data_IF_023153591784
#
_entry.id   IF_023153591784
#
_cell.length_a   1.000
_cell.length_b   1.000
_cell.length_c   1.000
_cell.angle_alpha   90.00
_cell.angle_beta   90.00
_cell.angle_gamma   90.00
#
_symmetry.space_group_name_H-M   'P 1'
#
loop_
_entity.id
_entity.type
_entity.pdbx_description
1 polymer ?
#
# COMPACT_ATOMS: atom_id res chain seq x y z
N UNK A 1 13.19 36.83 -2.78
CA UNK A 1 12.17 35.94 -3.65
C UNK A 1 10.82 36.28 -3.64
N UNK A 2 10.13 37.24 -3.94
CA UNK A 2 8.47 37.45 -2.86
C UNK A 2 7.97 36.47 -3.30
N UNK A 3 7.24 35.11 -2.96
CA UNK A 3 6.11 34.22 -3.09
C UNK A 3 5.09 35.18 -2.78
N UNK A 4 4.37 35.84 -4.68
CA UNK A 4 3.06 36.55 -4.46
C UNK A 4 1.96 36.34 -4.13
N UNK A 5 1.92 35.08 -4.13
CA UNK A 5 0.39 34.49 -3.73
C UNK A 5 0.49 33.64 -2.45
N UNK A 6 -0.44 33.93 -1.60
CA UNK A 6 -0.71 33.15 -0.46
C UNK A 6 -1.62 31.89 -0.90
N UNK A 7 -0.13 30.67 -0.60
CA UNK A 7 -1.14 29.31 -1.15
C UNK A 7 -2.35 29.51 0.01
N UNK A 8 -3.53 29.19 -0.90
CA UNK A 8 -4.98 29.09 0.01
C UNK A 8 -5.03 27.47 0.83
N UNK A 9 -4.90 27.83 2.16
CA UNK A 9 -5.05 26.53 3.10
C UNK A 9 -5.73 25.58 2.16
N UNK A 10 -6.50 25.29 2.00
CA UNK A 10 -7.63 24.97 1.15
C UNK A 10 -7.52 24.17 -0.06
N UNK A 11 -6.59 24.56 -0.60
CA UNK A 11 -5.57 23.93 -2.12
C UNK A 11 -4.95 22.53 -0.99
N UNK A 12 -4.27 22.81 0.44
CA UNK A 12 -2.86 21.89 0.79
C UNK A 12 -4.42 20.58 1.47
N UNK A 13 -5.41 20.94 1.75
CA UNK A 13 -6.39 19.89 2.05
C UNK A 13 -6.97 19.01 0.88
N UNK A 14 -7.36 19.95 -0.52
CA UNK A 14 -7.51 19.39 -1.90
C UNK A 14 -6.18 18.23 -2.20
N UNK A 15 -5.45 18.86 -2.21
CA UNK A 15 -4.13 17.95 -2.66
C UNK A 15 -3.78 16.76 -1.66
N UNK A 16 -3.87 17.29 -0.48
CA UNK A 16 -4.11 15.98 0.33
C UNK A 16 -4.80 14.59 0.02
N UNK A 17 -6.64 15.18 0.10
CA UNK A 17 -7.30 13.88 -0.35
C UNK A 17 -7.21 13.55 -1.72
N UNK A 18 -6.58 14.01 -2.69
CA UNK A 18 -6.33 13.43 -3.99
C UNK A 18 -4.79 12.63 -3.97
N UNK A 19 -4.19 12.76 -3.15
CA UNK A 19 -3.09 11.77 -2.78
C UNK A 19 -3.57 10.62 -1.94
N UNK A 20 -3.92 10.88 -1.62
CA UNK A 20 -4.77 9.68 -0.33
C UNK A 20 -5.94 9.11 -1.68
N UNK A 21 -6.42 9.21 -2.28
CA UNK A 21 -6.91 8.87 -3.23
C UNK A 21 -6.69 7.89 -3.72
N UNK A 22 -5.15 8.51 -4.42
CA UNK A 22 -4.09 7.73 -5.45
C UNK A 22 -4.00 6.67 -4.58
N UNK A 23 -3.23 6.77 -3.47
CA UNK A 23 -2.53 5.59 -2.36
C UNK A 23 -4.06 4.43 -2.19
N UNK A 24 -5.31 5.01 -2.19
CA UNK A 24 -6.26 3.80 -2.28
C UNK A 24 -6.48 2.81 -2.60
N UNK A 25 -6.52 3.62 -4.65
CA UNK A 25 -6.42 2.72 -5.57
C UNK A 25 -5.49 2.01 -5.71
N UNK A 26 -3.67 2.66 -5.66
CA UNK A 26 -2.42 1.67 -5.11
C UNK A 26 -2.71 0.48 -4.87
N UNK A 27 -3.68 0.61 -3.72
CA UNK A 27 -3.94 -0.57 -2.56
C UNK A 27 -4.61 -1.63 -3.05
N UNK A 28 -5.83 -1.17 -4.16
CA UNK A 28 -6.92 -1.70 -4.41
C UNK A 28 -6.56 -2.66 -5.59
N UNK A 29 -5.23 -1.65 -6.23
CA UNK A 29 -4.65 -2.59 -7.55
C UNK A 29 -3.67 -3.75 -6.85
N UNK A 30 -3.00 -3.71 -6.00
CA UNK A 30 -2.55 -4.45 -5.44
C UNK A 30 -3.02 -5.75 -4.75
N UNK A 31 -4.12 -5.37 -4.16
CA UNK A 31 -4.89 -6.78 -3.85
C UNK A 31 -5.83 -7.31 -4.97
N UNK A 32 -6.21 -6.70 -6.00
CA UNK A 32 -6.49 -7.43 -7.38
C UNK A 32 -5.23 -8.37 -8.07
N UNK A 33 -4.09 -7.59 -7.71
CA UNK A 33 -3.12 -8.38 -8.22
C UNK A 33 -2.88 -9.42 -7.53
N UNK A 34 -3.09 -9.44 -6.24
CA UNK A 34 -2.76 -10.43 -5.53
C UNK A 34 -3.34 -11.77 -5.24
N UNK A 35 -5.24 -11.61 -5.75
CA UNK A 35 -6.11 -12.02 -5.68
C UNK A 35 -6.21 -13.22 -7.54
N UNK A 36 -5.18 -12.10 -8.11
CA UNK A 36 -5.11 -13.01 -9.56
C UNK A 36 -4.07 -13.95 -9.36
N UNK A 37 -2.53 -13.63 -8.81
CA UNK A 37 -1.83 -14.18 -8.23
C UNK A 37 -1.97 -15.57 -7.73
N UNK A 38 -2.99 -15.42 -6.82
CA UNK A 38 -3.85 -16.60 -6.14
C UNK A 38 -4.31 -17.83 -6.83
N UNK A 39 -5.30 -17.19 -7.76
CA UNK A 39 -6.07 -18.01 -9.20
C UNK A 39 -4.65 -18.56 -9.90
N UNK A 40 -3.43 -17.98 -10.25
CA UNK A 40 -2.82 -18.43 -10.95
C UNK A 40 -2.23 -20.00 -10.42
N UNK A 41 -2.30 -19.45 -9.25
CA UNK A 41 -1.53 -20.93 -7.89
C UNK A 41 -2.05 -22.00 -7.96
N UNK A 42 -3.58 -21.63 -7.99
CA UNK A 42 -4.82 -22.65 -7.81
C UNK A 42 -4.32 -23.75 -9.31
N UNK A 43 -4.68 -22.71 -10.26
CA UNK A 43 -4.47 -23.43 -11.71
C UNK A 43 -2.92 -24.37 -12.50
N UNK A 44 -2.01 -23.58 -11.51
CA UNK A 44 -0.36 -24.28 -11.67
C UNK A 44 -0.81 -25.62 -10.68
N UNK A 45 -1.43 -25.49 -9.58
CA UNK A 45 -1.95 -27.03 -8.39
C UNK A 45 -2.39 -28.30 -9.63
N UNK A 46 -3.70 -27.33 -10.12
CA UNK A 46 -4.53 -28.25 -10.82
C UNK A 46 -3.55 -29.18 -12.15
N UNK A 47 -3.12 -28.34 -12.58
CA UNK A 47 -2.18 -28.67 -13.66
C UNK A 47 -1.25 -29.52 -13.33
N UNK A 48 -0.48 -29.42 -13.03
CA UNK A 48 0.82 -30.26 -12.15
C UNK A 48 -0.05 -31.07 -11.18
N UNK A 49 -1.09 -31.30 -11.01
CA UNK A 49 -1.96 -32.60 -10.26
C UNK A 49 -2.25 -33.77 -11.40
N UNK A 50 -2.91 -32.99 -12.58
CA UNK A 50 -3.07 -33.41 -14.02
C UNK A 50 -1.87 -34.50 -15.18
N UNK A 51 -0.61 -34.03 -14.61
CA UNK A 51 0.43 -34.19 -15.44
C UNK A 51 0.71 -34.87 -14.65
N UNK A 52 0.34 -36.18 -13.93
CA UNK A 52 0.66 -37.29 -12.98
C UNK A 52 1.83 -37.79 -13.31
N UNK A 53 2.97 -37.63 -12.22
CA UNK A 53 4.65 -38.46 -12.48
C UNK A 53 5.83 -37.36 -12.96
N UNK A 54 5.16 -35.83 -13.75
CA UNK A 54 6.21 -34.90 -13.51
C UNK A 54 6.94 -34.15 -12.39
N UNK A 55 7.87 -33.87 -11.44
CA UNK A 55 7.44 -32.62 -10.80
C UNK A 55 7.49 -31.42 -11.21
N UNK A 56 6.74 -31.15 -10.97
CA UNK A 56 6.71 -29.05 -10.73
C UNK A 56 7.08 -28.75 -11.99
N UNK A 57 6.04 -28.76 -13.29
CA UNK A 57 6.35 -28.59 -14.58
C UNK A 57 6.18 -27.03 -14.59
N UNK A 58 5.59 -26.30 -13.75
CA UNK A 58 4.46 -24.89 -13.75
C UNK A 58 5.11 -24.12 -12.42
N UNK A 59 5.85 -23.92 -12.64
CA UNK A 59 6.13 -23.07 -11.09
C UNK A 59 6.77 -21.34 -10.87
N UNK A 60 5.58 -20.86 -11.94
CA UNK A 60 5.36 -19.08 -12.37
C UNK A 60 5.35 -18.84 -10.78
N UNK A 61 4.23 -19.43 -10.39
CA UNK A 61 3.58 -18.12 -9.47
C UNK A 61 3.97 -18.73 -8.02
N UNK A 62 4.87 -19.88 -7.55
CA UNK A 62 5.35 -20.51 -6.47
C UNK A 62 6.98 -19.65 -5.93
N UNK A 63 7.65 -19.75 -7.24
CA UNK A 63 8.89 -19.03 -7.49
C UNK A 63 9.03 -17.36 -7.20
N UNK A 64 8.15 -16.45 -7.48
CA UNK A 64 8.19 -15.19 -7.33
C UNK A 64 7.70 -14.67 -5.71
N UNK A 65 7.21 -15.05 -5.24
CA UNK A 65 6.97 -14.26 -3.91
C UNK A 65 7.46 -14.28 -2.90
N UNK A 66 8.24 -15.32 -2.61
CA UNK A 66 9.07 -14.77 -1.03
C UNK A 66 10.39 -13.48 -1.57
N UNK A 67 11.16 -13.66 -2.14
CA UNK A 67 12.27 -12.32 -2.46
C UNK A 67 11.92 -11.23 -2.72
N UNK A 68 10.51 -10.98 -4.23
CA UNK A 68 9.39 -9.55 -4.18
C UNK A 68 9.16 -9.52 -3.37
N UNK A 69 8.07 -10.39 -2.46
CA UNK A 69 7.70 -9.52 -0.77
C UNK A 69 8.37 -8.67 -0.15
N UNK A 70 8.98 -9.80 0.09
CA UNK A 70 10.16 -9.25 1.16
C UNK A 70 11.24 -7.97 0.76
N UNK A 71 11.47 -7.55 -0.52
CA UNK A 71 12.18 -6.49 -0.92
C UNK A 71 11.00 -5.51 -1.20
N UNK A 72 9.96 -6.02 -2.24
CA UNK A 72 8.60 -4.75 -2.21
C UNK A 72 8.51 -4.33 -0.68
N UNK A 73 8.00 -4.66 -0.05
CA UNK A 73 7.79 -4.50 1.30
C UNK A 73 8.52 -3.77 2.24
N UNK A 74 9.88 -3.94 2.26
CA UNK A 74 10.98 -2.94 2.74
C UNK A 74 10.55 -2.00 1.68
N UNK A 75 11.03 -1.80 0.45
CA UNK A 75 11.02 -0.38 -0.25
C UNK A 75 9.64 0.56 -0.33
N UNK A 76 8.33 -0.27 -0.68
CA UNK A 76 7.23 -0.02 0.03
C UNK A 76 7.18 1.07 1.10
N UNK A 77 7.31 0.46 2.44
CA UNK A 77 7.42 0.75 3.57
C UNK A 77 8.38 2.32 3.58
N UNK A 78 9.30 1.98 3.19
CA UNK A 78 10.58 3.16 3.23
C UNK A 78 10.08 4.36 2.46
N UNK A 79 9.31 3.70 0.99
CA UNK A 79 8.86 4.96 0.34
C UNK A 79 7.64 5.88 0.68
N UNK A 80 6.43 4.79 1.50
CA UNK A 80 5.11 5.32 2.26
C UNK A 80 5.78 6.25 2.74
N UNK A 81 6.82 5.90 4.06
CA UNK A 81 7.20 6.85 5.48
C UNK A 81 7.53 8.05 5.04
N UNK A 82 8.57 8.10 3.64
CA UNK A 82 9.80 9.44 3.30
C UNK A 82 8.15 10.61 2.84
N UNK A 83 7.22 9.48 1.91
CA UNK A 83 5.93 10.18 1.16
C UNK A 83 5.00 11.08 2.05
N UNK A 84 4.68 10.05 3.31
CA UNK A 84 4.06 10.74 4.30
C UNK A 84 4.79 11.60 4.90
N UNK A 85 5.81 11.69 5.21
CA UNK A 85 6.62 12.80 6.39
C UNK A 85 6.55 14.15 4.64
N UNK A 86 6.56 14.46 4.12
CA UNK A 86 6.56 14.92 3.13
C UNK A 86 5.25 15.52 3.03
N UNK A 87 4.72 14.83 2.66
CA UNK A 87 2.83 15.46 2.26
C UNK A 87 2.33 16.03 3.73
N UNK A 88 2.63 15.50 5.09
CA UNK A 88 2.17 16.38 5.86
C UNK A 88 3.40 17.46 6.80
N UNK A 89 4.31 17.30 6.80
CA UNK A 89 5.59 18.42 6.54
C UNK A 89 5.67 19.51 5.98
N UNK A 90 5.61 18.98 5.09
CA UNK A 90 5.80 20.28 4.09
C UNK A 90 4.75 21.95 4.45
N UNK A 91 3.40 21.21 4.05
CA UNK A 91 2.04 21.86 4.05
C UNK A 91 2.10 22.41 5.52
N UNK A 92 2.73 21.62 6.79
CA UNK A 92 2.83 22.00 7.96
C UNK A 92 2.83 23.22 8.42
N UNK A 93 4.54 22.90 8.04
CA UNK A 93 5.45 23.92 7.93
C UNK A 93 5.30 25.52 7.04
N UNK A 94 4.33 25.35 5.78
CA UNK A 94 4.26 26.35 5.27
C UNK A 94 2.78 27.15 5.61
N UNK A 95 1.73 26.29 6.54
CA UNK A 95 0.72 26.87 7.03
C UNK A 95 1.51 27.60 8.32
N UNK A 96 2.07 27.05 9.14
CA UNK A 96 3.29 27.63 10.37
C UNK A 96 3.93 28.88 9.67
N UNK A 97 4.79 29.12 9.12
CA UNK A 97 5.10 30.14 8.42
C UNK A 97 4.18 31.44 8.08
N UNK A 98 3.31 31.13 7.55
CA UNK A 98 2.01 32.06 6.88
C UNK A 98 1.37 32.22 8.48
N UNK A 99 1.30 31.50 9.87
CA UNK A 99 0.41 31.85 10.79
C UNK A 99 -0.46 31.56 10.82
N UNK A 100 -1.26 30.44 10.02
CA UNK A 100 -2.05 29.93 9.50
C UNK A 100 -2.57 28.91 10.76
N UNK A 101 -2.45 29.03 11.87
CA UNK A 101 -2.28 27.94 12.99
C UNK A 101 -3.38 27.15 13.07
N UNK A 102 -4.79 28.29 12.94
CA UNK A 102 -6.01 27.39 12.75
C UNK A 102 -6.07 26.57 11.88
N UNK A 103 -5.75 26.79 10.68
CA UNK A 103 -5.90 25.88 9.54
C UNK A 103 -4.42 24.50 9.68
N UNK A 104 -3.36 24.69 9.94
CA UNK A 104 -2.65 24.08 10.90
C UNK A 104 -3.18 22.70 11.39
N UNK A 105 -4.01 22.91 12.38
CA UNK A 105 -4.68 21.93 12.80
C UNK A 105 -5.68 21.24 12.73
N UNK A 106 -6.08 21.88 11.32
CA UNK A 106 -7.47 21.27 10.83
C UNK A 106 -6.79 19.99 9.73
N UNK A 107 -5.38 20.89 8.78
CA UNK A 107 -4.56 20.09 8.09
C UNK A 107 -4.37 18.55 8.76
N UNK A 108 -3.69 18.69 10.00
CA UNK A 108 -2.92 17.61 11.30
C UNK A 108 -4.40 17.07 11.36
N UNK A 109 -5.45 17.11 11.58
CA UNK A 109 -6.57 16.10 11.89
C UNK A 109 -7.09 15.48 10.95
N UNK A 110 -6.77 16.27 9.70
CA UNK A 110 -7.65 15.69 8.01
C UNK A 110 -6.24 14.14 7.76
N UNK A 111 -4.96 14.54 8.16
CA UNK A 111 -3.91 14.17 7.86
C UNK A 111 -4.24 12.49 8.71
N UNK A 112 -4.46 12.79 10.29
CA UNK A 112 -4.38 11.72 11.03
C UNK A 112 -5.62 11.09 10.14
N UNK A 113 -7.02 11.31 10.17
CA UNK A 113 -8.06 10.50 9.86
C UNK A 113 -7.49 9.78 8.72
N UNK A 114 -7.33 10.45 7.39
CA UNK A 114 -7.25 10.27 5.90
C UNK A 114 -5.64 8.97 6.28
N UNK A 115 -4.80 9.31 6.56
CA UNK A 115 -3.56 8.38 6.39
C UNK A 115 -3.77 7.08 7.32
N UNK A 116 -4.32 7.36 8.41
CA UNK A 116 -4.94 6.68 9.09
C UNK A 116 -5.62 5.51 9.05
N UNK A 117 -6.56 6.02 8.24
CA UNK A 117 -7.37 4.93 7.59
C UNK A 117 -6.90 4.01 6.59
N UNK A 118 -6.40 4.85 5.59
CA UNK A 118 -5.23 4.03 4.70
C UNK A 118 -4.57 3.16 5.44
N UNK A 119 -3.48 3.64 6.37
CA UNK A 119 -2.84 2.39 6.70
C UNK A 119 -3.11 1.17 7.55
N UNK A 120 -4.74 1.52 8.22
CA UNK A 120 -5.37 0.39 8.60
C UNK A 120 -5.46 -0.42 7.48
N UNK A 121 -6.46 0.13 6.51
CA UNK A 121 -6.91 -0.98 5.41
C UNK A 121 -5.53 -1.50 4.80
N UNK A 122 -4.33 -1.16 4.58
CA UNK A 122 -2.60 -1.35 4.32
C UNK A 122 -2.94 -2.72 5.11
N UNK A 123 -2.72 -2.64 6.78
CA UNK A 123 -2.55 -3.57 7.79
C UNK A 123 -3.72 -4.93 7.23
N UNK A 124 -4.92 -4.34 7.68
CA UNK A 124 -6.06 -5.85 7.36
C UNK A 124 -6.02 -6.48 5.90
N UNK A 125 -5.21 -6.12 4.63
CA UNK A 125 -4.68 -6.51 3.07
C UNK A 125 -3.54 -7.14 3.75
N UNK A 126 -2.63 -7.21 4.83
CA UNK A 126 -1.28 -7.96 4.76
C UNK A 126 -1.69 -8.90 5.79
N UNK A 127 -2.09 -8.35 6.58
CA UNK A 127 -2.72 -9.57 7.46
C UNK A 127 -3.58 -10.68 6.45
N UNK A 128 -4.54 -10.57 5.69
CA UNK A 128 -5.22 -11.27 4.46
C UNK A 128 -4.50 -12.19 4.17
N UNK A 129 -3.23 -11.74 4.00
CA UNK A 129 -2.33 -12.28 2.99
C UNK A 129 -1.38 -13.37 3.54
N UNK A 130 -0.92 -12.96 4.99
CA UNK A 130 -0.26 -13.70 5.70
C UNK A 130 -1.05 -14.82 6.05
N UNK A 131 -2.52 -14.80 6.53
CA UNK A 131 -3.20 -15.97 7.30
C UNK A 131 -3.10 -16.97 6.20
N UNK A 132 -3.25 -16.78 4.68
CA UNK A 132 -3.81 -17.32 3.92
C UNK A 132 -2.43 -18.05 3.10
N UNK A 133 -1.28 -17.45 3.60
CA UNK A 133 -0.09 -17.79 3.25
C UNK A 133 0.59 -19.12 4.20
N UNK A 134 -0.06 -19.07 5.57
CA UNK A 134 -0.17 -19.83 7.16
C UNK A 134 -0.86 -21.36 6.31
N UNK A 135 -2.24 -21.11 6.15
CA UNK A 135 -3.28 -22.39 5.43
C UNK A 135 -2.36 -22.94 3.98
N UNK A 136 -1.70 -22.51 3.22
CA UNK A 136 -1.38 -22.56 1.96
C UNK A 136 -0.05 -23.80 2.82
N UNK A 137 0.45 -23.23 3.82
CA UNK A 137 2.07 -24.05 4.23
C UNK A 137 1.59 -25.86 4.98
N UNK A 138 0.31 -25.36 5.74
CA UNK A 138 -0.34 -26.52 6.76
C UNK A 138 -1.02 -27.39 5.37
N UNK A 139 -1.50 -27.28 4.58
CA UNK A 139 -1.93 -28.24 3.06
C UNK A 139 -0.72 -29.10 2.98
N UNK A 140 0.29 -28.04 1.93
CA UNK A 140 1.61 -28.67 1.56
C UNK A 140 2.26 -29.69 2.85
N UNK A 141 2.00 -29.57 3.98
CA UNK A 141 2.85 -30.52 5.17
C UNK A 141 2.54 -31.80 5.20
N UNK A 142 0.79 -32.04 4.68
CA UNK A 142 -0.32 -33.01 4.86
C UNK A 142 0.04 -34.51 3.08
#
# INVERSE_FOLDING_TARGET
>A
MKLQQPVTPVGFLVLLLVIVMVMFYDLLKQSIFFFHLDRMRELENVLNGAVAGRRELFHIAGGWPHWFRRTHALVAHGFFTVFYLIIVGFPCAILYLQGYTGWLFVYLGAAAILLGAHAKCAMCVRKSLEEREHLDDLEASE
#
